data_IF_699109663212
#
_entry.id   IF_699109663212
#
_cell.length_a   1.000
_cell.length_b   1.000
_cell.length_c   1.000
_cell.angle_alpha   90.00
_cell.angle_beta   90.00
_cell.angle_gamma   90.00
#
_symmetry.space_group_name_H-M   'P 1'
#
loop_
_entity.id
_entity.type
_entity.pdbx_description
1 polymer ?
#
# COMPACT_ATOMS: atom_id res chain seq x y z
N UNK A 1 6.80 -7.86 21.64
CA UNK A 1 7.07 -7.13 20.10
C UNK A 1 6.28 -5.93 19.36
N UNK A 2 6.03 -5.20 19.20
CA UNK A 2 5.25 -4.29 18.46
C UNK A 2 5.22 -4.89 16.67
N UNK A 3 4.68 -5.08 16.36
CA UNK A 3 4.16 -4.89 14.83
C UNK A 3 4.32 -3.85 14.00
N UNK A 4 4.78 -4.06 12.74
CA UNK A 4 4.51 -2.62 12.05
C UNK A 4 4.28 -3.33 11.30
N UNK A 5 2.89 -2.32 10.27
CA UNK A 5 2.55 -2.50 8.88
C UNK A 5 3.45 -1.66 8.16
N UNK A 6 3.32 -1.78 7.09
CA UNK A 6 3.53 -0.81 5.96
C UNK A 6 3.18 -1.31 4.83
N UNK A 7 2.07 0.41 4.50
CA UNK A 7 1.22 0.52 3.08
C UNK A 7 2.09 1.22 2.04
N UNK A 8 2.17 0.42 1.09
CA UNK A 8 2.49 1.10 -0.46
C UNK A 8 1.30 1.36 -1.35
N UNK A 9 1.43 2.74 -1.13
CA UNK A 9 0.31 3.46 -1.94
C UNK A 9 0.96 4.58 -3.26
N UNK A 10 -0.04 4.15 -4.30
CA UNK A 10 0.25 4.94 -5.55
C UNK A 10 -0.13 5.26 -6.83
N UNK A 11 0.17 5.92 -7.48
CA UNK A 11 -1.26 6.26 -8.78
C UNK A 11 -0.25 5.51 -9.65
N UNK A 12 -0.84 4.85 -10.82
CA UNK A 12 -0.45 4.11 -12.47
C UNK A 12 0.85 3.59 -12.20
N UNK A 13 1.20 2.74 -12.46
CA UNK A 13 2.74 1.72 -12.67
C UNK A 13 3.95 2.90 -12.19
N UNK A 14 3.86 3.33 -10.65
CA UNK A 14 4.86 4.40 -10.56
C UNK A 14 5.80 3.06 -9.43
N UNK A 15 6.22 1.71 -10.09
CA UNK A 15 7.03 0.73 -9.90
C UNK A 15 6.50 0.27 -8.23
N UNK A 16 5.43 0.37 -7.82
CA UNK A 16 4.65 -0.68 -7.00
C UNK A 16 4.90 -1.93 -6.51
N UNK A 17 5.30 -2.84 -8.14
CA UNK A 17 5.26 -4.23 -8.24
C UNK A 17 6.83 -3.85 -7.88
N UNK A 18 8.23 -2.97 -7.94
CA UNK A 18 9.06 -3.34 -7.43
C UNK A 18 9.32 -2.96 -6.02
N UNK A 19 8.80 -2.02 -5.55
CA UNK A 19 8.76 -1.90 -4.22
C UNK A 19 8.38 -3.16 -3.40
N UNK A 20 7.29 -3.71 -3.50
CA UNK A 20 6.89 -4.58 -3.01
C UNK A 20 7.85 -6.01 -3.05
N UNK A 21 8.25 -6.07 -4.19
CA UNK A 21 9.62 -7.53 -4.78
C UNK A 21 10.83 -6.61 -3.83
N UNK A 22 10.65 -5.56 -3.50
CA UNK A 22 12.08 -5.18 -2.70
C UNK A 22 12.12 -5.50 -0.95
N UNK A 23 10.92 -4.84 -0.86
CA UNK A 23 10.44 -5.13 0.57
C UNK A 23 10.08 -6.67 1.41
N UNK A 24 9.51 -7.09 0.34
CA UNK A 24 9.74 -8.92 0.44
C UNK A 24 10.80 -9.34 0.91
N UNK A 25 11.57 -9.34 0.21
CA UNK A 25 12.84 -9.52 0.27
C UNK A 25 13.56 -9.29 1.98
N UNK A 26 13.39 -8.42 2.12
CA UNK A 26 13.61 -7.79 3.72
C UNK A 26 13.55 -9.56 4.54
N UNK A 27 14.52 -9.60 5.33
CA UNK A 27 14.36 -10.26 6.53
C UNK A 27 13.52 -10.04 7.20
N UNK A 28 12.51 -10.99 8.26
CA UNK A 28 11.26 -10.78 8.83
C UNK A 28 10.17 -9.74 8.25
N UNK A 29 10.27 -9.32 7.34
CA UNK A 29 9.26 -8.90 6.02
C UNK A 29 8.55 -9.69 5.43
N UNK A 30 7.13 -9.56 5.06
CA UNK A 30 6.13 -10.24 4.44
C UNK A 30 5.32 -8.66 3.68
N UNK A 31 5.56 -8.80 2.56
CA UNK A 31 4.74 -7.59 2.09
C UNK A 31 3.83 -7.98 0.82
N UNK A 32 2.90 -7.77 0.27
CA UNK A 32 1.92 -8.43 -0.86
C UNK A 32 1.55 -7.05 -1.90
N UNK A 33 1.30 -7.66 -2.53
CA UNK A 33 0.55 -6.79 -4.17
C UNK A 33 -0.79 -6.81 -4.32
N UNK A 34 -1.46 -5.51 -4.05
CA UNK A 34 -2.64 -5.96 -4.55
C UNK A 34 -3.33 -7.11 -4.00
N UNK A 35 -2.95 -7.18 -2.67
CA UNK A 35 -4.16 -8.64 -2.26
C UNK A 35 -5.32 -8.60 -2.37
N UNK A 36 -6.30 -9.66 -2.61
CA UNK A 36 -7.64 -9.85 -2.41
C UNK A 36 -8.27 -9.56 -0.84
N UNK A 37 -9.14 -9.32 -0.60
CA UNK A 37 -10.14 -8.50 -1.91
C UNK A 37 -10.03 -7.36 -2.33
N UNK A 38 -10.30 -6.67 -3.15
CA UNK A 38 -9.48 -5.13 -3.55
C UNK A 38 -10.92 -4.14 -2.96
N UNK A 39 -10.57 -3.60 -2.83
CA UNK A 39 -11.60 -1.79 -1.98
C UNK A 39 -11.50 -1.63 -3.06
N UNK A 40 -13.25 -0.82 -2.92
CA UNK A 40 -13.57 -0.01 -4.20
C UNK A 40 -12.82 1.26 -4.60
N UNK A 41 -12.65 2.39 -5.28
CA UNK A 41 -11.58 3.47 -5.11
C UNK A 41 -12.75 4.24 -4.81
N UNK A 42 -13.93 4.05 -5.26
CA UNK A 42 -15.28 5.04 -4.66
C UNK A 42 -15.72 4.42 -2.95
N UNK A 43 -15.71 5.69 -2.19
CA UNK A 43 -16.22 4.97 -0.85
C UNK A 43 -17.48 5.92 -0.33
N UNK A 44 -18.40 4.76 -0.77
CA UNK A 44 -19.43 4.33 -0.75
C UNK A 44 -19.74 4.99 1.10
N UNK A 45 -21.23 4.91 1.86
CA UNK A 45 -21.35 5.00 2.88
C UNK A 45 -21.84 3.55 2.97
N UNK A 46 -21.10 2.72 4.45
CA UNK A 46 -21.13 1.31 4.06
C UNK A 46 -20.13 0.95 3.40
N UNK A 47 -19.18 1.10 2.71
CA UNK A 47 -18.66 0.09 1.91
C UNK A 47 -16.93 -0.56 3.23
N UNK A 48 -16.51 -1.36 2.70
CA UNK A 48 -15.69 -2.50 3.26
C UNK A 48 -14.59 -1.56 4.05
N UNK A 49 -14.22 -1.75 5.27
CA UNK A 49 -13.60 -0.48 6.09
C UNK A 49 -12.22 -0.92 5.52
N UNK A 50 -10.85 -0.26 4.92
CA UNK A 50 -9.99 -0.41 5.19
C UNK A 50 -9.22 -0.81 6.27
N UNK A 51 -9.89 -0.51 7.37
CA UNK A 51 -9.29 -1.80 8.91
C UNK A 51 -9.41 -2.64 9.20
N UNK A 52 -10.56 -3.44 8.53
CA UNK A 52 -10.88 -4.51 8.82
C UNK A 52 -9.99 -5.54 7.97
N UNK A 53 -9.68 -5.39 6.70
CA UNK A 53 -8.17 -5.53 6.05
C UNK A 53 -7.15 -5.24 6.41
N UNK A 54 -6.83 -4.43 6.81
CA UNK A 54 -5.48 -4.33 7.66
C UNK A 54 -5.44 -4.99 8.84
N UNK A 55 -6.44 -5.26 9.54
CA UNK A 55 -5.98 -6.36 10.76
C UNK A 55 -7.05 -7.50 10.22
N UNK A 56 -7.42 -8.34 9.28
CA UNK A 56 -6.99 -9.23 8.55
C UNK A 56 -5.58 -9.92 8.54
N UNK A 57 -5.11 -9.04 7.63
CA UNK A 57 -3.56 -9.04 7.08
C UNK A 57 -2.38 -9.69 8.39
N UNK A 58 -2.71 -8.09 9.56
CA UNK A 58 -1.63 -8.77 10.55
C UNK A 58 -2.73 -10.01 11.48
N UNK A 59 -4.06 -10.76 11.42
CA UNK A 59 -3.89 -11.16 12.01
C UNK A 59 -3.71 -13.44 11.00
N UNK A 60 -3.55 -12.82 9.86
CA UNK A 60 -3.08 -13.66 8.88
C UNK A 60 -1.39 -14.24 9.04
N UNK A 61 -0.64 -13.06 9.47
CA UNK A 61 1.02 -13.18 9.13
C UNK A 61 1.07 -12.71 10.50
N UNK A 62 2.46 -13.61 10.88
CA UNK A 62 3.19 -13.56 12.27
C UNK A 62 4.64 -12.90 12.32
N UNK A 63 4.98 -12.38 10.74
CA UNK A 63 6.31 -11.49 10.67
C UNK A 63 6.16 -10.02 11.46
N UNK A 64 7.41 -9.41 11.95
CA UNK A 64 7.76 -8.73 12.49
C UNK A 64 7.01 -7.35 11.74
N UNK A 65 7.51 -7.18 10.32
CA UNK A 65 7.22 -6.23 9.42
C UNK A 65 6.17 -6.82 8.10
N UNK A 66 4.59 -6.07 8.23
CA UNK A 66 3.40 -7.06 7.48
C UNK A 66 3.34 -5.82 6.65
N UNK A 67 3.44 -6.38 5.14
CA UNK A 67 3.07 -4.91 4.30
C UNK A 67 1.69 -5.21 3.27
N UNK A 68 1.17 -4.01 2.68
CA UNK A 68 0.71 -4.58 1.41
C UNK A 68 0.58 -2.86 0.55
N UNK A 69 1.27 -3.09 -0.95
CA UNK A 69 1.23 -2.15 -1.91
C UNK A 69 0.13 -2.41 -2.76
N UNK A 70 -0.77 -1.33 -2.82
CA UNK A 70 -1.63 -1.15 -3.57
C UNK A 70 -1.75 0.17 -4.47
N UNK A 71 -2.46 0.41 -5.36
CA UNK A 71 -2.89 1.71 -6.19
C UNK A 71 -4.24 2.07 -5.07
N UNK A 72 -5.55 1.29 -5.22
CA UNK A 72 -6.40 1.13 -4.42
C UNK A 72 -6.73 1.85 -2.78
N UNK A 73 -5.06 1.65 -2.28
CA UNK A 73 -5.10 2.43 -0.80
C UNK A 73 -5.44 4.12 -1.22
N UNK A 74 -5.04 5.00 -2.16
CA UNK A 74 -5.34 5.72 -2.38
C UNK A 74 -6.62 6.90 -1.99
N UNK A 75 -7.73 6.22 -1.88
CA UNK A 75 -8.76 7.14 -1.48
C UNK A 75 -8.90 6.99 -0.35
N UNK A 76 -7.88 5.93 0.57
CA UNK A 76 -8.08 5.42 1.82
C UNK A 76 -7.43 5.91 2.96
N UNK A 77 -6.10 7.08 2.60
CA UNK A 77 -5.37 7.35 3.48
C UNK A 77 -5.47 8.11 4.73
N UNK A 78 -6.51 8.71 4.68
CA UNK A 78 -6.69 8.96 5.55
C UNK A 78 -7.33 7.96 6.60
N UNK A 79 -8.29 6.80 6.32
CA UNK A 79 -7.98 5.65 7.30
C UNK A 79 -7.21 5.38 7.78
N UNK A 80 -6.38 4.96 7.12
CA UNK A 80 -5.14 4.48 6.89
C UNK A 80 -4.12 5.07 8.17
N UNK A 81 -4.14 6.53 8.45
CA UNK A 81 -2.97 6.77 9.25
C UNK A 81 -3.86 6.81 10.16
N UNK A 82 -5.14 7.17 10.74
CA UNK A 82 -5.75 6.63 11.42
C UNK A 82 -6.02 5.72 12.60
N UNK A 83 -6.18 4.66 11.67
CA UNK A 83 -5.78 3.22 12.09
C UNK A 83 -4.84 2.75 12.55
N UNK A 84 -3.64 3.23 12.58
CA UNK A 84 -2.49 3.58 13.68
C UNK A 84 -1.23 2.64 13.34
N UNK A 85 -0.13 3.03 13.54
CA UNK A 85 1.04 2.57 13.74
C UNK A 85 1.61 2.02 12.41
N UNK A 86 1.16 2.21 11.32
CA UNK A 86 1.98 1.74 9.72
C UNK A 86 2.78 2.79 8.73
N UNK A 87 4.20 2.93 8.74
CA UNK A 87 4.63 3.47 7.85
C UNK A 87 3.79 3.41 6.23
N UNK A 88 3.43 4.49 6.22
CA UNK A 88 2.69 4.54 4.65
C UNK A 88 4.16 5.41 3.63
N UNK A 89 4.17 4.50 2.35
CA UNK A 89 4.80 4.80 1.67
C UNK A 89 3.87 5.20 0.50
N UNK A 90 3.97 6.81 0.27
CA UNK A 90 3.54 7.08 -0.67
C UNK A 90 4.33 7.52 -2.34
N UNK A 91 3.78 6.29 -3.57
CA UNK A 91 4.91 6.40 -4.71
C UNK A 91 4.72 7.18 -5.18
N UNK A 92 5.48 7.94 -5.74
CA UNK A 92 6.15 8.95 -6.62
C UNK A 92 4.93 9.31 -8.06
N UNK A 93 4.58 10.30 -8.54
CA UNK A 93 3.40 10.99 -9.54
C UNK A 93 5.23 10.68 -10.64
N UNK A 94 4.63 9.65 -11.45
CA UNK A 94 5.21 9.80 -13.10
C UNK A 94 5.10 10.81 -13.40
N UNK A 95 6.12 11.75 -13.65
CA UNK A 95 6.02 12.40 -14.93
C UNK A 95 5.53 11.94 -15.92
N UNK A 96 3.73 12.19 -16.39
CA UNK A 96 3.89 11.94 -17.42
C UNK A 96 4.40 13.12 -18.42
N UNK A 97 4.76 12.42 -19.65
CA UNK A 97 5.61 12.73 -20.91
C UNK A 97 4.67 13.10 -21.17
N UNK A 98 4.12 14.83 -20.81
CA UNK A 98 4.01 15.86 -21.62
C UNK A 98 4.46 16.08 -22.71
N UNK A 99 4.15 16.07 -23.70
CA UNK A 99 4.91 16.25 -25.49
C UNK A 99 5.81 17.62 -25.05
N UNK A 100 7.23 17.25 -24.98
CA UNK A 100 8.16 18.51 -25.53
C UNK A 100 8.84 18.67 -23.89
N UNK A 101 9.99 17.96 -23.33
CA UNK A 101 10.89 19.03 -23.00
C UNK A 101 11.77 17.69 -22.91
N UNK A 102 13.15 17.39 -23.96
CA UNK A 102 14.24 16.45 -23.94
C UNK A 102 14.75 15.90 -22.57
N UNK A 103 14.43 14.72 -23.42
CA UNK A 103 15.54 13.64 -22.68
C UNK A 103 16.47 13.29 -23.60
N UNK A 104 17.61 14.27 -23.32
CA UNK A 104 19.42 13.64 -23.62
C UNK A 104 20.10 14.40 -21.97
#
# INVERSE_FOLDING_TARGET
MKRQMILGMGAGQCGLQLLAKILDKQPRCRVTLEQPPLLPWVIEPGAPRVRERLERILRTRTEQFVGDVATFYLPYVDDTLHAGSGLVFGGCKRTSCGTGAECR
#
